data_IF_523354981264
#
_entry.id   IF_523354981264
#
_cell.length_a   1.000
_cell.length_b   1.000
_cell.length_c   1.000
_cell.angle_alpha   90.00
_cell.angle_beta   90.00
_cell.angle_gamma   90.00
#
_symmetry.space_group_name_H-M   'P 1'
#
loop_
_entity.id
_entity.type
_entity.pdbx_description
1 polymer ?
#
# COMPACT_ATOMS: atom_id res chain seq x y z
N UNK A 1 37.44 -14.20 6.56
CA UNK A 1 37.43 -13.73 5.28
C UNK A 1 35.51 -14.22 5.16
N UNK A 2 34.95 -12.90 4.79
CA UNK A 2 33.91 -12.38 5.21
C UNK A 2 32.77 -13.72 3.62
N UNK A 3 31.78 -13.86 4.08
CA UNK A 3 30.71 -14.62 3.59
C UNK A 3 30.17 -13.50 2.64
N UNK A 4 30.81 -13.41 1.50
CA UNK A 4 30.37 -12.79 0.10
C UNK A 4 29.09 -13.68 -0.40
N UNK A 5 29.56 -15.19 -0.78
CA UNK A 5 28.99 -15.86 -1.37
C UNK A 5 27.85 -15.85 -1.30
N UNK A 6 27.08 -16.43 -0.20
CA UNK A 6 25.52 -16.44 0.27
C UNK A 6 25.17 -14.89 0.32
N UNK A 7 25.51 -13.63 0.60
CA UNK A 7 24.77 -12.80 -0.13
C UNK A 7 24.81 -12.84 -1.64
N UNK A 8 25.69 -12.57 -2.74
CA UNK A 8 25.23 -12.85 -3.86
C UNK A 8 23.96 -13.31 -4.21
N UNK A 9 24.17 -14.57 -4.10
CA UNK A 9 23.17 -15.78 -3.98
C UNK A 9 21.89 -15.22 -4.10
N UNK A 10 21.46 -14.90 -2.86
CA UNK A 10 20.29 -14.22 -2.26
C UNK A 10 20.12 -13.10 -2.99
N UNK A 11 21.04 -12.23 -3.24
CA UNK A 11 20.51 -10.77 -3.85
C UNK A 11 20.23 -11.40 -5.96
N UNK A 12 20.87 -11.99 -6.05
CA UNK A 12 20.35 -12.77 -7.63
C UNK A 12 19.33 -13.08 -7.55
N UNK A 13 18.67 -14.11 -6.41
CA UNK A 13 17.55 -14.62 -6.50
C UNK A 13 16.39 -13.34 -5.98
N UNK A 14 16.95 -12.75 -5.47
CA UNK A 14 15.71 -11.17 -5.30
C UNK A 14 15.52 -10.55 -6.51
N UNK A 15 16.63 -10.50 -6.88
CA UNK A 15 16.29 -9.06 -8.16
C UNK A 15 15.69 -10.13 -9.49
N UNK A 16 15.98 -11.72 -9.46
CA UNK A 16 14.98 -12.17 -10.43
C UNK A 16 13.79 -11.81 -10.66
N UNK A 17 13.20 -11.77 -9.38
CA UNK A 17 11.56 -11.55 -8.78
C UNK A 17 11.23 -10.20 -9.47
N UNK A 18 12.08 -9.15 -9.42
CA UNK A 18 11.40 -7.63 -9.99
C UNK A 18 10.57 -7.73 -10.64
N UNK A 19 11.53 -8.23 -12.01
CA UNK A 19 10.43 -8.00 -13.53
C UNK A 19 9.48 -8.75 -13.43
N UNK A 20 9.35 -9.85 -12.42
CA UNK A 20 7.61 -10.46 -12.69
C UNK A 20 6.78 -9.65 -11.95
N UNK A 21 7.19 -9.56 -10.23
CA UNK A 21 6.80 -8.69 -9.92
C UNK A 21 6.33 -6.96 -10.23
N UNK A 22 7.30 -6.50 -10.65
CA UNK A 22 6.76 -4.92 -11.88
C UNK A 22 5.53 -5.06 -12.54
N UNK A 23 6.07 -6.45 -13.94
CA UNK A 23 4.79 -6.78 -14.96
C UNK A 23 3.45 -7.06 -14.20
N UNK A 24 3.37 -7.75 -13.21
CA UNK A 24 2.26 -8.22 -12.58
C UNK A 24 1.53 -6.96 -11.77
N UNK A 25 1.56 -5.65 -11.30
CA UNK A 25 1.72 -4.89 -10.64
C UNK A 25 1.21 -3.75 -11.45
N UNK A 26 1.83 -3.51 -12.66
CA UNK A 26 1.53 -2.77 -14.04
C UNK A 26 0.09 -3.79 -14.83
N UNK A 27 0.05 -4.71 -14.79
CA UNK A 27 -1.03 -5.44 -15.02
C UNK A 27 -2.52 -5.16 -14.55
N UNK A 28 -2.09 -5.48 -13.11
CA UNK A 28 -3.20 -4.78 -12.11
C UNK A 28 -4.22 -3.91 -12.07
N UNK A 29 -2.96 -3.10 -11.83
CA UNK A 29 -3.07 -1.18 -12.53
C UNK A 29 -4.04 -0.80 -13.59
N UNK A 30 -3.69 -1.50 -14.64
CA UNK A 30 -4.07 -1.25 -15.96
C UNK A 30 -5.49 -1.85 -15.82
N UNK A 31 -5.84 -2.48 -15.07
CA UNK A 31 -7.42 -3.32 -14.47
C UNK A 31 -8.37 -2.25 -14.49
N UNK A 32 -7.64 -1.85 -13.42
CA UNK A 32 -8.52 -1.10 -12.18
C UNK A 32 -8.99 0.67 -13.20
N UNK A 33 -7.86 0.78 -14.05
CA UNK A 33 -8.15 2.26 -14.58
C UNK A 33 -9.30 1.62 -15.80
N UNK A 34 -8.85 0.32 -16.47
CA UNK A 34 -10.06 -0.03 -17.30
C UNK A 34 -11.33 -0.27 -16.80
N UNK A 35 -11.77 -0.42 -15.86
CA UNK A 35 -12.97 -0.29 -15.06
C UNK A 35 -13.55 1.01 -14.89
N UNK A 36 -12.84 1.87 -14.42
CA UNK A 36 -13.46 3.38 -13.93
C UNK A 36 -13.54 4.16 -15.24
N UNK A 37 -13.06 3.41 -16.62
CA UNK A 37 -13.09 4.32 -18.48
C UNK A 37 -15.09 4.10 -17.81
N UNK A 38 -15.89 3.30 -17.40
CA UNK A 38 -17.10 3.13 -17.64
C UNK A 38 -18.27 3.71 -16.24
N UNK A 39 -17.26 4.62 -15.60
CA UNK A 39 -17.61 5.57 -14.90
C UNK A 39 -17.02 7.23 -14.89
N UNK A 40 -16.66 7.34 -15.96
CA UNK A 40 -16.18 8.97 -16.39
C UNK A 40 -17.13 9.88 -15.26
N UNK A 41 -16.85 10.48 -14.67
CA UNK A 41 -16.64 11.73 -14.35
C UNK A 41 -16.18 12.52 -15.00
N UNK A 42 -16.55 13.89 -15.87
CA UNK A 42 -15.73 14.88 -16.06
C UNK A 42 -14.21 14.61 -15.26
N UNK A 43 -12.63 14.84 -15.47
CA UNK A 43 -11.57 14.81 -14.81
C UNK A 43 -10.27 13.72 -15.38
N UNK A 44 -10.02 14.21 -16.36
CA UNK A 44 -8.43 13.88 -16.74
C UNK A 44 -7.60 14.77 -17.87
N UNK A 45 -7.13 15.48 -17.08
CA UNK A 45 -6.48 16.25 -18.09
C UNK A 45 -6.56 17.75 -17.52
N UNK A 46 -5.34 18.26 -16.64
CA UNK A 46 -5.35 19.54 -16.32
C UNK A 46 -7.10 20.42 -16.40
N UNK A 47 -7.45 20.16 -15.63
CA UNK A 47 -8.67 20.46 -15.25
C UNK A 47 -9.11 21.89 -15.49
N UNK A 48 -9.77 22.50 -16.16
CA UNK A 48 -10.36 23.71 -16.68
C UNK A 48 -10.59 24.27 -15.56
N UNK A 49 -9.83 25.14 -14.80
CA UNK A 49 -10.81 25.86 -13.74
C UNK A 49 -11.42 27.23 -14.71
N UNK A 50 -11.06 27.80 -15.21
CA UNK A 50 -11.51 29.07 -15.59
C UNK A 50 -10.55 29.69 -16.68
N UNK A 51 -11.62 30.46 -17.79
CA UNK A 51 -10.35 31.40 -18.52
C UNK A 51 -11.05 33.22 -17.74
N UNK A 52 -9.22 33.50 -17.78
CA UNK A 52 -9.16 34.82 -16.55
C UNK A 52 -8.82 35.92 -17.75
N UNK A 53 -8.86 36.65 -17.67
CA UNK A 53 -8.23 38.13 -19.05
C UNK A 53 -6.97 37.51 -18.37
N UNK A 54 -5.93 37.92 -19.58
CA UNK A 54 -4.47 38.14 -19.57
C UNK A 54 -4.12 39.24 -18.54
N UNK A 55 -3.26 39.28 -17.65
CA UNK A 55 -2.55 40.38 -17.24
C UNK A 55 -1.47 41.01 -17.34
N UNK A 56 -0.30 42.02 -16.87
CA UNK A 56 1.05 42.20 -16.88
C UNK A 56 2.17 41.23 -15.94
N UNK A 57 2.99 40.49 -16.69
CA UNK A 57 3.73 39.32 -16.40
C UNK A 57 2.99 38.02 -16.80
N UNK A 58 2.12 38.20 -17.09
CA UNK A 58 1.62 36.24 -17.18
C UNK A 58 2.24 35.84 -18.57
N UNK A 59 2.74 34.57 -18.59
CA UNK A 59 3.80 33.89 -19.67
C UNK A 59 2.57 33.78 -20.64
N UNK A 60 3.32 34.31 -22.10
CA UNK A 60 2.37 33.52 -23.42
C UNK A 60 2.25 32.11 -23.71
N UNK A 61 2.81 31.42 -23.26
CA UNK A 61 2.68 30.59 -23.26
C UNK A 61 1.22 29.51 -22.78
N UNK A 62 0.68 29.79 -21.74
CA UNK A 62 -0.24 29.31 -21.03
C UNK A 62 -2.18 30.52 -21.40
N UNK A 63 -1.31 31.22 -23.15
CA UNK A 63 -2.50 32.13 -23.67
C UNK A 63 -3.53 31.09 -24.15
N UNK A 64 -4.86 30.76 -24.46
CA UNK A 64 -5.69 30.03 -25.05
C UNK A 64 -5.85 31.03 -26.17
N UNK A 65 -4.91 30.90 -27.23
CA UNK A 65 -5.55 31.52 -28.77
C UNK A 65 -6.77 30.90 -29.38
N UNK A 66 -7.22 29.88 -28.90
CA UNK A 66 -8.33 29.65 -29.60
C UNK A 66 -9.91 30.36 -28.78
N UNK A 67 -9.60 30.50 -27.64
CA UNK A 67 -10.83 31.14 -26.51
C UNK A 67 -10.59 33.10 -27.12
N UNK A 68 -9.28 33.49 -27.03
CA UNK A 68 -9.01 34.76 -27.52
C UNK A 68 -9.20 34.98 -28.83
N UNK A 69 -9.40 34.25 -30.06
CA UNK A 69 -9.69 34.87 -31.09
C UNK A 69 -11.39 34.84 -31.36
N UNK A 70 -12.35 34.71 -30.34
CA UNK A 70 -13.33 34.52 -29.89
C UNK A 70 -13.62 36.35 -29.37
N UNK A 71 -12.99 36.99 -28.55
CA UNK A 71 -13.70 38.20 -28.45
C UNK A 71 -11.89 39.24 -28.41
N UNK A 72 -12.18 40.42 -28.06
CA UNK A 72 -10.97 41.63 -27.92
C UNK A 72 -10.30 41.61 -26.78
N UNK A 73 -10.37 40.51 -26.34
CA UNK A 73 -9.45 40.14 -25.12
C UNK A 73 -9.05 38.90 -25.24
N UNK A 74 -7.54 38.53 -25.18
CA UNK A 74 -6.62 37.50 -24.47
C UNK A 74 -6.94 36.53 -23.22
N UNK A 75 -7.74 35.54 -23.33
CA UNK A 75 -7.78 34.77 -22.23
C UNK A 75 -6.39 33.99 -21.87
N UNK A 76 -6.78 33.53 -20.21
CA UNK A 76 -5.56 32.60 -19.92
C UNK A 76 -6.00 31.60 -19.73
N UNK A 77 -6.06 29.87 -19.91
CA UNK A 77 -6.66 28.82 -19.52
C UNK A 77 -5.81 28.71 -18.07
N UNK A 78 -6.87 29.07 -16.92
CA UNK A 78 -6.20 28.71 -15.52
C UNK A 78 -6.54 27.24 -15.48
N UNK A 79 -5.48 26.65 -15.12
CA UNK A 79 -5.60 24.82 -14.87
C UNK A 79 -5.47 24.95 -13.09
N UNK A 80 -6.31 24.29 -12.59
CA UNK A 80 -6.24 23.63 -10.93
C UNK A 80 -4.67 23.18 -10.54
N UNK A 81 -4.50 23.97 -9.30
CA UNK A 81 -3.31 23.49 -8.70
C UNK A 81 -3.85 22.47 -8.17
N UNK A 82 -3.31 21.30 -8.68
CA UNK A 82 -3.78 19.88 -7.75
C UNK A 82 -1.81 19.90 -6.37
N UNK A 83 -2.14 20.32 -5.78
CA UNK A 83 -0.90 19.92 -4.61
C UNK A 83 -0.57 18.60 -4.36
N UNK A 84 0.73 17.55 -5.54
CA UNK A 84 0.57 16.24 -5.47
C UNK A 84 0.96 16.07 -3.40
N UNK A 85 0.20 14.54 -3.01
CA UNK A 85 -0.03 14.75 -1.57
C UNK A 85 1.49 13.47 -2.38
N UNK A 86 2.22 13.74 -0.75
CA UNK A 86 3.36 12.07 -0.78
C UNK A 86 2.49 11.75 0.11
N UNK A 87 2.75 10.04 -0.13
CA UNK A 87 2.62 8.78 0.05
C UNK A 87 3.37 7.90 0.62
N UNK A 88 3.25 7.46 1.79
CA UNK A 88 4.60 6.86 2.29
C UNK A 88 4.21 5.19 2.64
N UNK A 89 4.68 4.47 2.11
CA UNK A 89 4.24 2.75 2.10
C UNK A 89 4.58 2.26 3.48
N UNK A 90 4.18 1.28 4.10
CA UNK A 90 5.15 0.49 4.78
C UNK A 90 4.62 -0.55 4.69
N UNK A 91 5.81 -1.74 4.03
CA UNK A 91 4.96 -3.14 3.87
C UNK A 91 6.03 -4.13 4.83
N UNK A 92 5.01 -5.05 5.17
CA UNK A 92 5.64 -6.12 6.12
C UNK A 92 6.31 -7.14 5.44
N UNK A 93 7.43 -7.29 5.66
CA UNK A 93 8.39 -8.27 4.94
C UNK A 93 8.51 -9.68 6.40
N UNK A 94 8.72 -9.64 7.16
CA UNK A 94 8.69 -10.79 8.18
C UNK A 94 8.23 -11.87 7.98
N UNK A 95 8.76 -12.68 8.86
CA UNK A 95 8.34 -13.93 8.61
C UNK A 95 6.75 -14.38 8.24
N UNK A 96 5.73 -14.34 9.45
CA UNK A 96 4.93 -14.44 9.45
C UNK A 96 3.83 -14.18 7.93
N UNK A 97 4.56 -13.17 7.35
CA UNK A 97 4.08 -12.46 5.80
C UNK A 97 4.28 -13.99 4.79
N UNK A 98 4.91 -15.07 4.88
CA UNK A 98 5.16 -16.08 4.22
C UNK A 98 4.61 -16.78 4.03
N UNK A 99 3.09 -16.73 4.98
CA UNK A 99 2.52 -17.63 5.66
C UNK A 99 1.46 -18.52 4.42
N UNK A 100 1.09 -19.18 4.05
CA UNK A 100 -0.10 -19.56 2.65
C UNK A 100 -0.61 -20.77 3.37
N UNK A 101 -1.92 -21.43 3.38
CA UNK A 101 -2.30 -22.18 3.58
C UNK A 101 -2.10 -23.76 3.02
N UNK A 102 -1.99 -23.23 1.22
CA UNK A 102 -2.51 -23.73 0.03
C UNK A 102 -1.60 -23.72 -0.85
N UNK A 103 -0.85 -24.56 -1.55
CA UNK A 103 -0.14 -24.22 -2.58
C UNK A 103 -0.31 -22.72 -3.78
N UNK A 104 -1.75 -23.22 -4.04
CA UNK A 104 -2.60 -22.49 -4.65
C UNK A 104 -2.74 -21.15 -4.47
N UNK A 105 -2.34 -20.64 -3.01
CA UNK A 105 -2.53 -19.64 -3.19
C UNK A 105 -1.33 -18.78 -3.09
N UNK A 106 -1.26 -17.67 -2.94
CA UNK A 106 -0.29 -16.55 -3.09
C UNK A 106 0.07 -16.21 -1.20
N UNK A 107 1.61 -16.18 -1.18
CA UNK A 107 1.74 -15.74 0.36
C UNK A 107 1.35 -14.52 0.73
N UNK A 108 0.86 -13.89 1.84
CA UNK A 108 0.74 -13.01 2.10
C UNK A 108 1.20 -11.56 1.57
N UNK A 109 3.13 -12.09 1.44
CA UNK A 109 3.87 -11.02 1.32
C UNK A 109 3.81 -10.45 -0.05
N UNK A 110 3.79 -12.06 -1.00
CA UNK A 110 3.52 -11.63 -2.29
C UNK A 110 2.32 -10.55 -2.72
N UNK A 111 1.13 -10.66 -1.68
CA UNK A 111 0.14 -10.42 -2.22
C UNK A 111 0.49 -8.55 -1.44
N UNK A 112 0.80 -8.53 -0.52
CA UNK A 112 0.87 -7.05 -0.34
C UNK A 112 2.38 -6.55 -1.09
N UNK A 113 3.17 -6.75 -1.38
CA UNK A 113 4.02 -6.66 -2.33
C UNK A 113 3.63 -5.88 -3.71
N UNK A 114 2.87 -7.03 -4.46
CA UNK A 114 1.72 -7.13 -5.42
C UNK A 114 0.75 -5.83 -5.37
N UNK A 115 0.05 -5.60 -4.34
CA UNK A 115 -1.09 -4.65 -4.01
C UNK A 115 -0.50 -3.31 -3.50
N UNK A 116 1.10 -2.90 -2.95
CA UNK A 116 1.75 -2.19 -2.78
C UNK A 116 2.00 -0.86 -3.89
N UNK A 117 2.70 -2.03 -4.94
CA UNK A 117 3.48 -1.76 -5.90
C UNK A 117 2.46 -1.45 -7.24
N UNK A 118 1.13 -1.99 -7.30
CA UNK A 118 0.43 -1.70 -7.80
C UNK A 118 -0.47 -0.37 -7.76
N UNK A 119 -1.39 -0.07 -6.65
CA UNK A 119 -1.23 1.53 -6.18
C UNK A 119 -0.34 2.53 -6.12
N UNK A 120 1.00 2.23 -6.03
CA UNK A 120 2.27 3.17 -6.32
C UNK A 120 1.88 3.71 -7.65
N UNK A 121 1.62 2.80 -8.87
CA UNK A 121 2.01 3.09 -10.09
C UNK A 121 0.41 3.79 -10.39
N UNK A 122 -0.67 3.63 -9.89
CA UNK A 122 -1.56 4.43 -9.51
C UNK A 122 -1.49 5.92 -9.44
N UNK A 123 -0.50 5.64 -7.94
CA UNK A 123 -0.66 7.42 -7.42
C UNK A 123 0.22 8.07 -8.26
N UNK A 124 1.39 7.49 -9.08
CA UNK A 124 2.43 7.96 -9.39
C UNK A 124 1.57 8.61 -10.56
N UNK A 125 0.64 7.83 -11.63
CA UNK A 125 0.48 8.29 -12.82
C UNK A 125 -0.73 9.45 -12.24
N UNK A 126 -0.92 9.22 -11.25
CA UNK A 126 -2.02 10.45 -10.93
C UNK A 126 -0.97 11.53 -10.32
N UNK A 127 0.29 11.73 -10.59
CA UNK A 127 1.40 12.89 -9.97
C UNK A 127 1.47 12.98 -8.58
N UNK A 128 0.90 11.45 -7.71
CA UNK A 128 1.79 11.55 -6.44
C UNK A 128 3.22 11.24 -6.32
N UNK A 129 3.89 11.58 -4.66
CA UNK A 129 4.64 11.65 -4.59
C UNK A 129 5.11 10.08 -3.81
N UNK A 130 5.35 9.09 -3.88
CA UNK A 130 5.52 8.06 -3.03
C UNK A 130 6.81 7.50 -2.68
N UNK A 131 6.91 6.84 -1.45
CA UNK A 131 8.01 6.60 -0.70
C UNK A 131 8.05 5.33 0.32
N UNK A 132 8.83 4.48 0.96
CA UNK A 132 8.68 3.19 1.01
C UNK A 132 9.70 3.66 2.77
N UNK A 133 8.66 3.61 3.57
CA UNK A 133 9.08 3.36 5.07
C UNK A 133 10.35 2.21 5.61
N UNK A 134 11.34 2.17 5.98
CA UNK A 134 12.27 1.76 6.33
C UNK A 134 13.16 0.98 5.16
N UNK A 135 13.30 1.51 3.80
CA UNK A 135 14.52 1.47 3.02
C UNK A 135 14.85 2.80 2.87
N UNK A 136 14.91 3.80 3.47
CA UNK A 136 15.31 4.75 3.20
C UNK A 136 15.25 5.39 1.83
N UNK A 137 13.83 5.69 1.68
CA UNK A 137 13.37 5.69 0.13
C UNK A 137 11.97 7.18 0.50
N UNK A 138 12.47 8.24 0.45
CA UNK A 138 11.60 9.29 0.69
C UNK A 138 10.50 9.43 -0.16
N UNK A 139 9.63 10.05 -0.38
CA UNK A 139 8.41 10.50 -1.10
C UNK A 139 8.99 11.05 -2.61
N UNK A 140 9.16 10.26 -3.57
CA UNK A 140 9.30 11.00 -5.03
C UNK A 140 8.62 10.27 -6.32
N UNK A 141 8.47 11.18 -7.62
CA UNK A 141 7.80 11.13 -8.21
C UNK A 141 8.41 10.49 -9.22
N UNK A 142 7.90 9.40 -10.21
CA UNK A 142 8.71 8.76 -11.69
C UNK A 142 8.82 7.70 -11.98
N UNK A 143 8.84 6.87 -12.76
CA UNK A 143 9.02 5.12 -13.18
C UNK A 143 10.62 5.12 -12.21
N UNK A 144 11.63 6.09 -12.53
CA UNK A 144 12.36 5.00 -11.84
C UNK A 144 12.36 5.03 -10.13
N UNK A 145 11.13 5.85 -9.70
CA UNK A 145 11.01 5.39 -7.82
C UNK A 145 10.05 4.20 -8.17
N UNK A 146 9.43 4.13 -9.35
CA UNK A 146 8.77 3.09 -8.99
C UNK A 146 9.43 1.56 -9.14
N UNK A 147 10.34 1.48 -9.73
CA UNK A 147 11.76 0.50 -10.01
C UNK A 147 12.57 0.26 -8.73
N UNK A 148 12.67 1.41 -7.78
CA UNK A 148 13.35 1.66 -6.27
C UNK A 148 12.61 1.01 -5.90
N UNK A 149 10.97 1.06 -5.90
CA UNK A 149 9.98 0.30 -4.60
C UNK A 149 10.18 -0.67 -4.91
N UNK A 150 9.60 -1.24 -6.42
CA UNK A 150 9.78 -2.98 -6.43
C UNK A 150 11.32 -3.44 -5.73
N UNK A 151 12.26 -2.90 -6.61
CA UNK A 151 13.59 -3.67 -5.92
C UNK A 151 13.84 -3.75 -3.80
N UNK A 152 13.40 -2.78 -3.21
CA UNK A 152 13.33 -2.87 -2.09
C UNK A 152 12.06 -3.21 -1.61
N UNK A 153 10.65 -3.78 -2.08
CA UNK A 153 9.65 -4.35 -1.54
C UNK A 153 10.43 -6.04 -1.54
N UNK A 154 11.77 -6.47 -2.50
CA UNK A 154 12.04 -8.28 -2.57
C UNK A 154 12.79 -8.31 -1.52
N UNK A 155 12.48 -7.40 -0.88
CA UNK A 155 13.53 -8.00 0.62
C UNK A 155 12.77 -8.55 1.64
N UNK A 156 13.26 -9.57 2.06
CA UNK A 156 12.55 -10.53 2.96
C UNK A 156 13.45 -9.64 4.29
N UNK A 157 12.70 -9.98 5.59
CA UNK A 157 12.87 -9.25 7.35
C UNK A 157 13.06 -10.72 7.59
N UNK A 158 14.62 -10.76 8.44
CA UNK A 158 14.35 -11.57 9.42
C UNK A 158 13.61 -12.15 10.36
N UNK A 159 12.70 -11.19 11.16
CA UNK A 159 11.57 -11.05 12.29
C UNK A 159 10.75 -12.10 11.64
N UNK A 160 10.13 -12.47 12.61
CA UNK A 160 8.87 -13.33 12.71
C UNK A 160 7.40 -11.80 12.22
N UNK A 161 7.86 -11.29 12.94
CA UNK A 161 6.93 -10.08 13.07
C UNK A 161 7.11 -8.47 13.00
N UNK A 162 6.67 -7.72 11.67
CA UNK A 162 7.58 -6.29 11.55
C UNK A 162 6.33 -5.61 11.95
N UNK A 163 7.21 -4.50 12.68
CA UNK A 163 7.35 -3.44 13.31
C UNK A 163 6.55 -1.94 12.21
N UNK A 164 5.97 -1.61 12.00
CA UNK A 164 6.25 0.03 11.70
C UNK A 164 6.48 0.55 11.69
N UNK A 165 7.49 1.18 10.73
CA UNK A 165 8.83 2.58 10.82
C UNK A 165 7.76 3.51 10.04
N UNK A 166 8.12 5.11 11.02
CA UNK A 166 7.48 6.27 10.31
C UNK A 166 8.41 7.26 9.43
N UNK A 167 9.26 6.59 9.50
CA UNK A 167 10.88 7.13 8.96
C UNK A 167 10.29 7.36 7.25
N UNK A 168 10.58 8.47 6.87
CA UNK A 168 10.21 9.16 5.40
C UNK A 168 8.33 9.64 5.35
N UNK A 169 7.83 9.61 6.21
CA UNK A 169 6.90 10.31 6.37
C UNK A 169 6.94 11.31 6.52
N UNK A 170 5.89 12.39 5.80
CA UNK A 170 6.11 13.70 5.70
C UNK A 170 4.21 14.55 6.36
N UNK A 171 4.52 15.42 7.12
CA UNK A 171 3.40 15.76 7.59
C UNK A 171 2.42 16.42 7.36
N UNK A 172 0.88 16.30 7.32
CA UNK A 172 -0.02 16.14 6.73
C UNK A 172 -0.15 15.58 5.30
N UNK A 173 0.85 14.10 5.06
CA UNK A 173 1.18 13.45 4.21
C UNK A 173 -0.03 12.23 4.13
N UNK A 174 0.21 11.29 3.12
CA UNK A 174 -0.55 10.04 3.45
C UNK A 174 0.73 8.95 4.05
N UNK A 175 -0.38 7.87 4.29
CA UNK A 175 0.52 6.35 4.56
C UNK A 175 -0.78 4.93 3.86
N UNK A 176 0.23 4.09 4.07
CA UNK A 176 -0.35 2.76 3.36
C UNK A 176 0.58 1.50 4.71
N UNK A 177 -0.06 0.97 5.30
CA UNK A 177 0.63 0.11 5.78
C UNK A 177 0.11 -1.24 5.61
N UNK A 178 0.73 -2.65 4.78
CA UNK A 178 0.18 -3.65 4.88
C UNK A 178 0.95 -4.85 5.84
N UNK A 179 0.18 -5.35 6.77
CA UNK A 179 0.96 -6.59 7.49
C UNK A 179 -0.47 -7.23 8.11
N UNK A 180 -0.12 -8.73 8.18
CA UNK A 180 -1.28 -9.45 9.00
C UNK A 180 -1.45 -8.42 9.96
N UNK A 181 -0.60 -7.84 10.81
CA UNK A 181 -0.57 -7.79 12.05
C UNK A 181 -1.07 -8.48 13.29
N UNK A 182 -0.69 -9.95 13.35
CA UNK A 182 -0.18 -10.52 14.06
C UNK A 182 0.31 -10.30 14.94
N UNK A 183 1.96 -9.77 15.46
CA UNK A 183 2.60 -9.38 15.89
C UNK A 183 1.95 -8.71 17.15
N UNK A 184 3.06 -8.41 17.95
CA UNK A 184 2.86 -7.15 18.89
C UNK A 184 2.34 -5.93 18.50
N UNK A 185 0.95 -5.55 18.69
CA UNK A 185 0.15 -4.27 18.55
C UNK A 185 0.76 -2.58 19.01
N UNK A 186 1.53 -2.78 20.11
CA UNK A 186 2.16 -1.33 20.38
C UNK A 186 3.16 -0.50 19.75
N UNK A 187 3.88 -1.25 18.64
CA UNK A 187 4.67 -0.65 17.70
C UNK A 187 3.76 0.08 16.50
N UNK A 188 2.69 -0.73 16.06
CA UNK A 188 1.41 -0.62 15.58
C UNK A 188 0.68 0.92 16.18
N UNK A 189 0.28 0.88 17.15
CA UNK A 189 0.11 1.96 18.06
C UNK A 189 0.34 3.22 18.04
N UNK A 190 2.24 3.25 18.31
CA UNK A 190 2.67 3.63 18.50
C UNK A 190 3.68 4.64 16.65
N UNK A 191 3.69 3.53 15.89
CA UNK A 191 3.31 4.20 14.71
C UNK A 191 2.46 4.98 14.42
N UNK A 192 1.19 4.60 14.29
CA UNK A 192 0.00 5.45 14.13
C UNK A 192 -0.60 6.60 14.55
N UNK A 193 -0.36 6.69 15.66
CA UNK A 193 -0.13 7.83 16.87
C UNK A 193 0.57 8.87 16.58
N UNK A 194 1.64 8.67 16.33
CA UNK A 194 3.24 9.23 15.50
C UNK A 194 2.83 9.98 14.52
N UNK A 195 2.40 9.08 13.55
CA UNK A 195 1.48 9.45 12.32
C UNK A 195 0.82 10.76 12.47
N UNK A 196 0.19 10.22 13.03
CA UNK A 196 -1.47 10.99 13.25
C UNK A 196 -1.34 12.57 14.12
N UNK A 197 -0.27 12.30 15.23
CA UNK A 197 0.39 13.52 15.73
C UNK A 197 0.99 14.72 14.63
N UNK A 198 0.96 14.18 13.48
CA UNK A 198 1.81 15.13 12.08
C UNK A 198 1.00 14.81 11.11
N UNK A 199 -0.32 14.77 11.68
CA UNK A 199 -1.09 15.25 10.77
C UNK A 199 -1.38 14.19 9.12
N UNK A 200 -0.42 13.01 9.64
CA UNK A 200 -0.76 11.71 8.31
C UNK A 200 -2.21 11.29 8.66
N UNK A 201 -2.52 10.92 7.34
CA UNK A 201 -3.85 10.30 7.26
C UNK A 201 -3.44 8.94 6.57
N UNK A 202 -3.99 7.50 7.05
CA UNK A 202 -3.80 6.53 6.22
C UNK A 202 -4.35 5.46 5.93
N UNK A 203 -4.02 4.06 5.26
CA UNK A 203 -4.67 2.78 5.55
C UNK A 203 -4.04 2.34 5.97
N UNK A 204 -4.83 1.17 7.15
CA UNK A 204 -4.14 0.21 7.27
C UNK A 204 -4.77 -0.99 7.01
N UNK A 205 -4.01 -1.38 6.01
CA UNK A 205 -4.54 -2.60 5.21
C UNK A 205 -4.27 -4.22 5.94
N UNK A 206 -4.85 -4.96 6.17
CA UNK A 206 -4.67 -6.07 6.77
C UNK A 206 -4.30 -7.38 5.99
N UNK A 207 -3.53 -8.39 5.54
CA UNK A 207 -3.65 -9.30 5.01
C UNK A 207 -3.76 -10.52 5.57
N UNK A 208 -4.55 -11.44 5.26
CA UNK A 208 -4.87 -12.78 5.97
C UNK A 208 -4.89 -14.10 5.23
N UNK A 209 -4.56 -14.97 5.40
CA UNK A 209 -5.06 -16.29 4.61
C UNK A 209 -6.39 -16.84 5.12
N UNK A 210 -7.15 -17.62 4.17
CA UNK A 210 -8.40 -17.39 4.54
C UNK A 210 -8.33 -18.97 5.68
N UNK A 211 -7.21 -19.27 5.84
CA UNK A 211 -7.02 -20.61 7.10
C UNK A 211 -6.77 -20.36 8.65
N UNK A 212 -6.38 -18.61 8.04
CA UNK A 212 -6.64 -18.46 9.51
C UNK A 212 -7.60 -17.48 10.10
N UNK A 213 -8.78 -17.09 9.19
CA UNK A 213 -10.28 -17.47 9.64
C UNK A 213 -11.19 -18.31 9.86
N UNK A 214 -11.08 -19.03 8.90
CA UNK A 214 -11.46 -20.73 8.71
C UNK A 214 -11.26 -21.72 10.06
N UNK A 215 -9.80 -21.05 10.37
CA UNK A 215 -9.07 -22.50 11.43
C UNK A 215 -9.53 -24.14 10.86
N UNK A 216 -9.27 -24.64 9.93
CA UNK A 216 -9.31 -25.67 9.28
C UNK A 216 -8.68 -27.04 9.87
N UNK A 217 -8.10 -26.77 10.69
CA UNK A 217 -6.95 -27.94 11.54
C UNK A 217 -7.83 -28.63 12.63
N UNK A 218 -7.56 -30.23 12.33
CA UNK A 218 -8.30 -30.86 13.28
C UNK A 218 -7.57 -32.27 13.32
N UNK A 219 -7.45 -32.22 14.55
CA UNK A 219 -6.86 -33.26 15.26
C UNK A 219 -5.04 -33.01 16.29
N UNK A 220 -4.08 -33.99 16.17
CA UNK A 220 -2.90 -33.53 16.47
C UNK A 220 -2.40 -32.58 15.40
N UNK A 221 -1.70 -31.24 16.15
CA UNK A 221 -1.06 -30.44 14.94
C UNK A 221 -0.11 -29.79 15.40
N UNK A 222 1.01 -29.60 15.13
CA UNK A 222 2.36 -29.04 15.25
C UNK A 222 1.94 -27.91 14.42
N UNK A 223 2.09 -26.39 15.38
CA UNK A 223 2.17 -24.94 14.96
C UNK A 223 3.13 -24.61 14.58
N UNK A 224 4.13 -24.67 13.98
CA UNK A 224 5.42 -24.16 13.76
C UNK A 224 4.99 -22.20 12.91
N UNK A 225 5.88 -21.85 13.95
CA UNK A 225 6.31 -20.07 13.12
C UNK A 225 7.45 -20.26 11.99
N UNK A 226 6.92 -19.18 10.76
CA UNK A 226 7.33 -19.28 9.70
C UNK A 226 8.97 -18.83 9.52
N UNK A 227 9.08 -18.19 10.86
CA UNK A 227 10.86 -17.43 11.23
C UNK A 227 11.32 -19.06 11.92
N UNK A 228 10.55 -20.14 12.73
CA UNK A 228 10.76 -21.64 13.17
C UNK A 228 11.31 -21.06 14.44
N UNK A 229 11.21 -19.66 15.31
CA UNK A 229 11.13 -19.05 16.47
C UNK A 229 10.15 -20.16 17.44
N UNK A 230 8.82 -20.42 17.38
CA UNK A 230 8.05 -20.76 17.71
C UNK A 230 7.21 -22.40 17.23
N UNK A 231 7.38 -23.39 18.32
CA UNK A 231 7.06 -24.73 18.19
C UNK A 231 5.29 -24.84 18.75
N UNK A 232 4.30 -24.53 18.62
CA UNK A 232 3.11 -25.59 19.46
C UNK A 232 2.37 -26.68 19.26
N UNK A 233 2.91 -27.86 19.55
CA UNK A 233 2.06 -29.08 19.41
C UNK A 233 0.90 -29.48 20.44
N UNK A 234 -0.39 -29.51 19.56
CA UNK A 234 -1.55 -29.66 20.45
C UNK A 234 -2.07 -31.29 20.22
N UNK A 235 -2.15 -31.83 20.61
CA UNK A 235 -3.01 -33.32 20.52
C UNK A 235 -4.34 -32.51 19.97
N UNK A 236 -4.96 -31.73 19.74
CA UNK A 236 -6.32 -31.61 19.44
C UNK A 236 -6.61 -29.91 19.01
N UNK A 237 -6.10 -29.36 17.63
CA UNK A 237 -6.35 -28.41 17.53
C UNK A 237 -7.93 -27.72 17.53
N UNK A 238 -8.49 -28.79 17.78
CA UNK A 238 -10.29 -28.00 17.52
C UNK A 238 -10.36 -27.10 19.11
N UNK A 239 -9.78 -27.58 19.90
CA UNK A 239 -9.57 -27.10 21.45
C UNK A 239 -9.21 -25.94 21.48
N UNK A 240 -8.09 -25.88 20.59
CA UNK A 240 -7.56 -23.86 20.25
C UNK A 240 -8.09 -23.28 19.49
N UNK A 241 -9.23 -23.61 18.74
CA UNK A 241 -9.88 -22.99 17.13
C UNK A 241 -10.61 -21.82 17.82
N UNK A 242 -11.45 -22.12 18.87
CA UNK A 242 -12.43 -20.92 19.67
C UNK A 242 -11.90 -19.73 20.21
N UNK A 243 -10.40 -20.37 20.83
CA UNK A 243 -9.65 -19.41 21.80
C UNK A 243 -8.68 -18.77 20.86
N UNK A 244 -8.12 -18.59 19.90
CA UNK A 244 -7.67 -18.42 18.77
C UNK A 244 -8.96 -17.46 17.98
N UNK A 245 -9.66 -17.71 17.13
CA UNK A 245 -10.68 -16.84 16.47
C UNK A 245 -11.10 -15.75 17.63
N UNK A 246 -11.69 -16.20 18.77
CA UNK A 246 -11.36 -15.12 19.54
C UNK A 246 -10.53 -13.84 19.94
N UNK A 247 -9.36 -14.34 19.84
CA UNK A 247 -8.25 -13.56 19.43
C UNK A 247 -8.00 -12.48 18.76
N UNK A 248 -8.56 -13.22 17.33
CA UNK A 248 -8.35 -12.51 16.38
C UNK A 248 -9.15 -11.64 15.88
N UNK A 249 -10.85 -11.83 16.48
CA UNK A 249 -11.72 -10.92 16.53
C UNK A 249 -11.39 -9.33 17.33
N UNK A 250 -10.92 -10.36 18.64
CA UNK A 250 -10.48 -9.07 19.52
C UNK A 250 -9.37 -8.41 19.14
N UNK A 251 -8.58 -8.67 17.94
CA UNK A 251 -7.29 -7.77 17.11
C UNK A 251 -7.90 -6.90 16.22
N UNK A 252 -8.58 -7.61 15.66
CA UNK A 252 -9.62 -6.92 14.25
C UNK A 252 -10.19 -5.40 14.72
N UNK A 253 -11.05 -5.45 16.22
CA UNK A 253 -11.55 -4.63 16.70
C UNK A 253 -10.54 -3.54 17.38
N UNK A 254 -9.49 -4.06 18.10
CA UNK A 254 -8.70 -3.49 18.31
C UNK A 254 -7.83 -2.13 17.37
N UNK A 255 -7.80 -3.28 16.08
CA UNK A 255 -6.71 -2.11 14.80
C UNK A 255 -8.33 -1.00 14.30
N UNK A 256 -9.96 -1.59 14.05
CA UNK A 256 -10.53 -1.02 13.80
C UNK A 256 -10.37 0.11 14.86
N UNK A 257 -10.76 0.47 16.15
CA UNK A 257 -10.57 1.33 16.91
C UNK A 257 -9.91 2.00 16.94
N UNK A 258 -8.30 1.80 16.84
CA UNK A 258 -7.10 2.52 16.76
C UNK A 258 -7.49 3.37 15.35
N UNK A 259 -7.84 2.73 14.49
CA UNK A 259 -7.50 3.23 12.60
C UNK A 259 -9.15 4.56 13.48
N UNK A 260 -9.59 4.55 13.53
CA UNK A 260 -11.17 5.66 13.96
C UNK A 260 -10.64 6.58 14.59
N UNK A 261 -9.62 6.51 15.81
CA UNK A 261 -8.97 7.48 16.95
C UNK A 261 -7.94 8.11 15.98
N UNK A 262 -7.50 8.13 15.18
CA UNK A 262 -6.36 8.57 14.12
C UNK A 262 -6.53 8.86 13.20
N UNK A 263 -8.07 8.79 12.60
CA UNK A 263 -8.16 9.19 11.40
C UNK A 263 -7.90 7.87 10.57
N UNK A 264 -7.67 6.82 10.50
CA UNK A 264 -7.47 6.38 9.47
C UNK A 264 -8.13 5.39 9.32
N UNK A 265 -7.88 4.80 7.83
CA UNK A 265 -8.92 3.54 7.64
C UNK A 265 -8.47 2.34 7.24
N UNK A 266 -9.29 1.40 8.46
CA UNK A 266 -8.85 0.13 7.99
C UNK A 266 -9.53 -0.63 7.13
N UNK A 267 -9.03 -1.49 6.69
CA UNK A 267 -9.08 -2.81 5.31
C UNK A 267 -8.64 -3.48 6.02
N UNK A 268 -9.36 -5.21 5.53
CA UNK A 268 -8.70 -6.82 5.46
C UNK A 268 -8.94 -7.16 4.36
N UNK A 269 -7.85 -8.06 3.73
CA UNK A 269 -8.31 -9.09 2.44
C UNK A 269 -7.59 -10.35 2.91
N UNK A 270 -8.22 -11.29 1.77
CA UNK A 270 -7.96 -12.55 1.86
C UNK A 270 -7.07 -12.46 0.87
N UNK A 271 -6.16 -13.55 0.69
CA UNK A 271 -5.41 -13.95 -0.26
C UNK A 271 -6.01 -14.71 -1.44
N UNK A 272 -7.06 -15.34 -1.14
CA UNK A 272 -7.87 -16.22 -1.67
C UNK A 272 -8.74 -15.27 -2.95
N UNK A 273 -9.45 -13.77 -2.02
CA UNK A 273 -9.96 -12.98 -2.77
C UNK A 273 -8.93 -12.33 -4.34
N UNK A 274 -9.78 -11.96 -5.06
CA UNK A 274 -9.27 -11.04 -5.80
C UNK A 274 -8.25 -9.89 -5.59
N UNK A 275 -6.81 -9.61 -6.22
CA UNK A 275 -6.29 -8.60 -6.21
C UNK A 275 -6.64 -7.06 -6.71
N UNK A 276 -7.57 -7.40 -7.69
CA UNK A 276 -8.22 -6.46 -8.23
C UNK A 276 -9.23 -6.06 -7.48
N UNK A 277 -9.72 -6.67 -6.48
CA UNK A 277 -10.69 -5.88 -5.66
C UNK A 277 -10.09 -5.83 -4.47
N UNK A 278 -8.99 -5.70 -4.16
CA UNK A 278 -8.83 -5.50 -3.26
C UNK A 278 -7.96 -3.95 -3.39
N UNK A 279 -7.17 -4.00 -5.13
CA UNK A 279 -6.67 -2.57 -4.94
C UNK A 279 -7.63 -1.18 -5.71
N UNK A 280 -8.88 -1.68 -6.23
CA UNK A 280 -9.97 -0.59 -6.16
C UNK A 280 -10.23 -0.37 -4.73
N UNK A 281 -10.31 -0.82 -4.14
CA UNK A 281 -10.90 -0.96 -2.48
C UNK A 281 -9.53 0.66 -1.96
N UNK A 282 -8.28 -0.07 -1.82
CA UNK A 282 -6.88 1.03 -1.86
C UNK A 282 -7.31 2.21 -2.55
N UNK A 283 -7.84 1.96 -3.67
CA UNK A 283 -7.74 3.40 -4.46
C UNK A 283 -8.57 4.37 -3.90
N UNK A 284 -9.78 3.70 -4.21
CA UNK A 284 -10.89 4.53 -3.58
C UNK A 284 -10.78 5.40 -2.05
N UNK A 285 -9.90 4.32 -1.58
CA UNK A 285 -9.78 4.90 -0.21
C UNK A 285 -9.03 5.81 -0.07
N UNK A 286 -7.52 5.82 -1.23
CA UNK A 286 -6.68 6.87 -1.71
C UNK A 286 -7.79 8.38 -2.23
N UNK A 287 -8.43 7.95 -3.68
CA UNK A 287 -9.49 9.33 -3.70
C UNK A 287 -10.10 9.79 -2.82
N UNK A 288 -11.23 8.94 -1.91
CA UNK A 288 -12.11 9.65 -1.21
C UNK A 288 -12.07 10.93 -0.01
N UNK A 289 -10.33 10.83 -0.06
CA UNK A 289 -9.95 12.18 1.02
C UNK A 289 -10.02 13.27 0.62
N UNK A 290 -10.00 13.23 -1.38
CA UNK A 290 -10.37 14.82 -1.77
C UNK A 290 -11.20 15.22 -1.93
N UNK A 291 -13.01 14.67 -1.00
CA UNK A 291 -13.99 15.57 -0.99
C UNK A 291 -14.77 15.71 0.20
N UNK A 292 -13.74 15.88 1.25
CA UNK A 292 -14.49 16.42 2.66
C UNK A 292 -14.04 17.75 3.23
#
# INVERSE_FOLDING_TARGET
MTQIAPLRARSEAEAARFPALLARAEHLAGTVLLGEHGRRRAGMGDDFWQYRPVQAGDELRHIDWRRSARSDTQFLRQREWQIAQSVTLWVDGAASMRFASDDSLPQKADRARLLSLAIAILLNRAGERIGLSGADLPPRRGDAQIERLAMALGQDGPDDYGAPQTTGMLSHGRALFLSDFLGDLDPVRHALTAAADRGVRGVLYQILDPAEESFPYRGRTIFESVGGTMVHETLKASELRDRYLERLAARKDDLRRLCATTGWLYGTHHTSDSAQSALLWLYNAFDGGHGR
#
